data_IF_463076723554
#
_entry.id   IF_463076723554
#
_cell.length_a   1.000
_cell.length_b   1.000
_cell.length_c   1.000
_cell.angle_alpha   90.00
_cell.angle_beta   90.00
_cell.angle_gamma   90.00
#
_symmetry.space_group_name_H-M   'P 1'
#
loop_
_entity.id
_entity.type
_entity.pdbx_description
1 polymer ?
#
# COMPACT_ATOMS: atom_id res chain seq x y z
N UNK A 1 8.37 -7.04 18.33
CA UNK A 1 8.99 -6.05 17.29
C UNK A 1 7.88 -6.34 16.40
N UNK A 2 7.53 -4.94 15.43
CA UNK A 2 6.42 -5.43 14.22
C UNK A 2 7.27 -5.87 13.14
N UNK A 3 6.47 -6.22 12.38
CA UNK A 3 7.20 -7.10 11.00
C UNK A 3 7.66 -6.09 9.83
N UNK A 4 7.16 -5.11 9.49
CA UNK A 4 7.55 -4.32 8.90
C UNK A 4 7.49 -2.73 9.60
N UNK A 5 8.69 -2.54 10.22
CA UNK A 5 8.71 -0.93 10.56
C UNK A 5 9.81 0.31 10.19
N UNK A 6 9.52 1.22 9.71
CA UNK A 6 10.12 2.27 9.44
C UNK A 6 10.34 3.22 10.72
N UNK A 7 11.57 3.03 11.23
CA UNK A 7 12.16 3.58 12.48
C UNK A 7 12.50 5.43 11.91
N UNK A 8 12.40 6.06 12.81
CA UNK A 8 13.00 7.46 12.66
C UNK A 8 13.19 8.25 11.26
N UNK A 9 12.53 7.38 10.99
CA UNK A 9 12.94 8.06 9.09
C UNK A 9 13.02 9.43 8.85
N UNK A 10 14.13 10.24 8.45
CA UNK A 10 14.75 11.18 8.12
C UNK A 10 14.42 11.32 6.13
N UNK A 11 14.14 11.63 5.38
CA UNK A 11 14.58 12.18 3.78
C UNK A 11 13.91 13.00 3.41
N UNK A 12 14.34 13.16 2.27
CA UNK A 12 13.38 13.93 0.81
C UNK A 12 14.24 13.71 -0.59
N UNK A 13 14.22 14.51 -1.29
CA UNK A 13 14.27 14.41 -2.94
C UNK A 13 15.12 15.14 -3.02
N UNK A 14 16.21 14.66 -2.62
CA UNK A 14 17.77 15.54 -2.98
C UNK A 14 18.17 17.20 -2.61
N UNK A 15 17.31 17.96 -1.47
CA UNK A 15 17.50 18.96 -1.45
C UNK A 15 17.01 19.28 -0.19
N UNK A 16 15.80 19.28 0.11
CA UNK A 16 15.10 19.68 1.78
C UNK A 16 14.80 18.32 2.25
N UNK A 17 14.37 17.94 3.36
CA UNK A 17 14.18 16.92 3.99
C UNK A 17 12.04 16.92 4.31
N UNK A 18 11.48 15.90 3.96
CA UNK A 18 10.38 16.19 3.70
C UNK A 18 9.70 14.81 4.89
N UNK A 19 10.34 14.17 5.61
CA UNK A 19 10.36 13.44 6.47
C UNK A 19 11.26 13.73 7.65
N UNK A 20 10.58 13.93 9.10
CA UNK A 20 11.19 14.20 9.80
C UNK A 20 11.28 13.52 11.50
N UNK A 21 12.03 12.17 11.10
CA UNK A 21 11.96 11.37 12.48
C UNK A 21 10.48 10.56 11.98
N UNK A 22 10.31 10.27 10.84
CA UNK A 22 8.77 9.99 11.09
C UNK A 22 8.51 8.19 11.35
N UNK A 23 7.59 7.74 12.07
CA UNK A 23 7.88 6.30 12.12
C UNK A 23 6.61 5.83 11.71
N UNK A 24 6.61 4.58 11.05
CA UNK A 24 5.37 3.82 10.70
C UNK A 24 5.41 1.99 10.46
N UNK A 25 4.46 1.68 11.24
CA UNK A 25 4.53 0.15 11.14
C UNK A 25 3.68 -0.52 11.44
N UNK A 26 3.44 -1.67 10.50
CA UNK A 26 2.57 -2.83 10.35
C UNK A 26 2.62 -4.43 10.66
N UNK A 27 2.32 -5.66 11.10
CA UNK A 27 2.50 -6.39 11.48
C UNK A 27 1.29 -7.11 10.19
N UNK A 28 2.13 -8.61 10.52
CA UNK A 28 0.93 -9.35 9.52
C UNK A 28 -0.46 -9.68 9.40
N UNK A 29 -1.10 -9.60 8.80
CA UNK A 29 -2.53 -9.78 8.68
C UNK A 29 -3.21 -8.71 9.32
N UNK A 30 -2.59 -7.48 9.09
CA UNK A 30 -2.90 -5.97 9.78
C UNK A 30 -2.98 -5.24 8.54
N UNK A 31 -4.01 -4.14 8.43
CA UNK A 31 -3.74 -3.32 8.00
C UNK A 31 -3.65 -1.84 8.84
N UNK A 32 -2.37 -1.36 8.19
CA UNK A 32 -2.18 0.03 8.42
C UNK A 32 -1.94 0.85 7.70
N UNK A 33 -2.76 2.15 8.34
CA UNK A 33 -3.06 3.58 7.26
C UNK A 33 -2.08 4.53 7.42
N UNK A 34 -1.34 5.03 6.91
CA UNK A 34 -1.11 6.42 6.95
C UNK A 34 -1.49 7.63 6.25
N UNK A 35 -2.25 8.85 6.70
CA UNK A 35 -3.32 9.24 6.34
C UNK A 35 -2.45 11.12 6.78
N UNK A 36 -3.12 11.87 6.38
CA UNK A 36 -2.50 13.44 6.51
C UNK A 36 -3.06 14.17 5.25
N UNK A 37 -3.22 15.65 5.66
CA UNK A 37 -2.98 16.73 4.16
C UNK A 37 -1.91 16.28 3.17
N UNK A 38 -2.30 17.02 1.79
CA UNK A 38 -1.33 17.16 0.78
C UNK A 38 0.11 17.57 1.54
N UNK A 39 0.81 17.11 0.99
CA UNK A 39 2.43 17.36 1.29
C UNK A 39 2.49 16.71 2.64
N UNK A 40 2.02 16.05 3.67
CA UNK A 40 2.39 15.83 4.78
C UNK A 40 3.55 14.58 4.78
N UNK A 41 3.85 14.28 3.91
CA UNK A 41 5.20 12.92 3.68
C UNK A 41 4.48 11.73 3.51
N UNK A 42 3.13 11.20 3.14
CA UNK A 42 2.76 10.02 3.15
C UNK A 42 2.79 9.45 2.28
N UNK A 43 3.39 9.78 0.82
CA UNK A 43 3.91 9.05 0.10
C UNK A 43 5.31 8.71 -0.05
N UNK A 44 5.88 9.97 0.93
CA UNK A 44 7.12 9.96 1.06
C UNK A 44 8.06 9.06 1.87
N UNK A 45 6.93 8.92 2.38
CA UNK A 45 7.41 7.61 3.83
C UNK A 45 7.02 6.14 3.71
N UNK A 46 6.09 5.84 2.56
CA UNK A 46 5.67 4.74 1.98
C UNK A 46 6.68 4.49 0.25
N UNK A 47 7.80 5.61 -0.35
CA UNK A 47 8.51 5.27 -0.91
C UNK A 47 10.06 4.96 -0.19
N UNK A 48 10.14 5.65 1.29
CA UNK A 48 11.16 5.37 1.83
C UNK A 48 11.28 3.91 2.05
N UNK A 49 10.21 3.19 2.86
CA UNK A 49 10.01 2.04 3.33
C UNK A 49 9.95 0.84 2.48
N UNK A 50 10.15 1.33 0.94
CA UNK A 50 10.22 0.81 -0.14
C UNK A 50 11.49 0.49 -0.56
N UNK A 51 12.48 1.56 -0.35
CA UNK A 51 13.80 1.58 -0.60
C UNK A 51 13.73 2.75 -2.17
N UNK A 52 12.76 3.15 -2.49
CA UNK A 52 13.07 4.14 -3.87
C UNK A 52 13.40 5.43 -3.00
N UNK A 53 13.69 6.00 -2.00
CA UNK A 53 14.22 6.78 -1.37
C UNK A 53 15.65 6.61 -0.53
N UNK A 54 16.70 7.56 -0.35
CA UNK A 54 17.99 7.20 0.39
C UNK A 54 17.44 8.18 1.74
N UNK A 55 17.31 7.10 2.91
CA UNK A 55 17.26 7.85 4.10
C UNK A 55 18.44 8.44 4.70
N UNK A 56 18.36 9.81 5.13
CA UNK A 56 19.26 10.47 5.87
C UNK A 56 19.33 9.97 7.67
N UNK A 57 18.62 9.58 8.08
CA UNK A 57 18.87 9.15 9.11
C UNK A 57 17.52 8.24 9.09
N UNK A 58 17.11 7.60 10.52
CA UNK A 58 16.69 6.26 10.87
C UNK A 58 16.94 4.82 9.92
N UNK A 59 15.74 3.88 10.30
CA UNK A 59 15.78 2.69 9.47
C UNK A 59 14.90 1.78 9.33
N UNK A 60 15.16 0.74 8.13
CA UNK A 60 14.21 0.34 7.74
C UNK A 60 13.76 -1.42 8.17
N UNK A 61 13.04 -1.71 9.24
CA UNK A 61 13.77 -3.02 9.30
C UNK A 61 12.10 -4.01 8.54
N UNK A 62 12.33 -5.27 8.56
CA UNK A 62 11.59 -6.19 7.64
C UNK A 62 11.75 -7.57 8.51
N UNK A 63 10.99 -7.94 9.36
CA UNK A 63 10.86 -9.14 10.13
C UNK A 63 12.16 -9.39 10.70
N UNK A 64 12.57 -8.37 11.55
CA UNK A 64 13.79 -8.35 12.32
C UNK A 64 15.25 -8.07 11.56
N UNK A 65 15.37 -7.85 10.03
CA UNK A 65 15.90 -7.22 9.47
C UNK A 65 16.51 -6.73 8.90
N UNK A 66 17.43 -5.47 8.95
CA UNK A 66 17.63 -4.47 8.43
C UNK A 66 17.85 -4.21 6.95
N UNK A 67 17.02 -3.55 6.39
CA UNK A 67 16.41 -3.56 5.10
C UNK A 67 17.12 -2.01 4.59
N UNK A 68 17.38 -1.23 5.46
CA UNK A 68 17.73 0.03 4.66
C UNK A 68 18.21 0.23 3.80
N UNK A 69 19.50 0.01 3.14
CA UNK A 69 20.67 -0.39 2.58
C UNK A 69 19.74 -1.13 1.19
N UNK A 70 18.59 -1.84 1.14
CA UNK A 70 18.43 -2.37 -0.09
C UNK A 70 18.05 -1.74 -1.24
N UNK A 71 17.96 -2.29 -2.32
CA UNK A 71 17.42 -1.30 -3.31
C UNK A 71 15.91 -1.92 -3.56
N UNK A 72 15.05 -1.56 -4.33
CA UNK A 72 13.13 -1.82 -4.32
C UNK A 72 13.03 -2.95 -4.73
N UNK A 73 14.03 -3.92 -5.79
CA UNK A 73 14.52 -4.99 -6.64
C UNK A 73 14.77 -6.42 -4.95
N UNK A 74 15.42 -5.71 -4.26
CA UNK A 74 16.10 -6.88 -3.13
C UNK A 74 14.77 -7.07 -2.51
N UNK A 75 13.91 -5.63 -2.06
CA UNK A 75 12.67 -5.85 -1.05
C UNK A 75 11.67 -6.71 -1.98
N UNK A 76 11.43 -6.14 -2.89
CA UNK A 76 10.83 -7.23 -3.43
C UNK A 76 11.01 -8.92 -3.64
N UNK A 77 12.10 -9.40 -3.20
CA UNK A 77 12.68 -10.43 -3.09
C UNK A 77 12.44 -11.53 -1.90
N UNK A 78 12.28 -9.89 -0.14
CA UNK A 78 12.19 -9.97 0.63
C UNK A 78 10.56 -10.43 0.88
N UNK A 79 10.16 -10.30 -0.38
CA UNK A 79 8.37 -10.65 0.25
C UNK A 79 7.64 -9.05 0.24
N UNK A 80 8.20 -7.93 -0.24
CA UNK A 80 7.41 -6.61 0.03
C UNK A 80 6.73 -6.43 -1.26
N UNK A 81 5.34 -6.15 -1.50
CA UNK A 81 4.79 -5.84 -3.00
C UNK A 81 4.62 -4.27 -2.84
N UNK A 82 4.15 -3.63 -3.69
CA UNK A 82 3.92 -2.23 -4.09
C UNK A 82 3.18 -1.63 -5.52
N UNK A 83 1.90 -1.50 -4.94
CA UNK A 83 1.17 -0.92 -6.19
C UNK A 83 1.54 1.28 -5.73
N UNK A 84 1.63 1.53 -7.15
CA UNK A 84 2.22 3.22 -7.22
C UNK A 84 0.78 3.48 -7.55
N UNK A 85 0.31 4.83 -7.12
CA UNK A 85 -0.78 5.61 -7.47
C UNK A 85 -1.51 5.50 -8.76
N UNK A 86 -0.39 5.82 -9.75
CA UNK A 86 -0.17 5.97 -11.17
C UNK A 86 0.74 5.17 -11.60
N UNK A 87 0.41 5.10 -13.35
CA UNK A 87 0.69 4.09 -14.19
C UNK A 87 1.08 2.47 -13.40
N UNK A 88 -0.07 2.09 -12.66
CA UNK A 88 0.30 0.88 -12.49
C UNK A 88 -0.43 0.03 -13.10
N UNK A 89 -0.90 -0.10 -14.33
CA UNK A 89 -0.86 -1.36 -14.90
C UNK A 89 -0.79 -0.59 -16.51
N UNK A 90 -0.37 -2.14 -17.45
CA UNK A 90 0.31 -1.72 -18.69
C UNK A 90 -1.11 -1.98 -19.41
N UNK A 91 -1.51 -0.67 -19.79
CA UNK A 91 -2.94 -0.22 -20.57
C UNK A 91 -3.15 -1.62 -22.17
N UNK A 92 -1.96 -1.52 -22.60
CA UNK A 92 -1.81 -2.31 -24.02
C UNK A 92 -2.24 -3.93 -23.86
N UNK A 93 -1.59 -4.58 -22.79
CA UNK A 93 -1.49 -6.02 -22.29
C UNK A 93 -3.31 -6.37 -21.84
N UNK A 94 -3.59 -7.39 -22.09
CA UNK A 94 -4.80 -7.53 -21.13
C UNK A 94 -4.47 -7.88 -19.86
N UNK A 95 -5.68 -8.65 -19.09
CA UNK A 95 -5.51 -8.08 -17.50
C UNK A 95 -4.60 -9.72 -17.35
N UNK A 96 -4.94 -10.53 -17.99
CA UNK A 96 -3.77 -11.88 -17.71
C UNK A 96 -2.12 -11.78 -17.72
N UNK A 97 -2.36 -10.84 -18.79
CA UNK A 97 -0.56 -10.70 -19.07
C UNK A 97 -0.27 -9.92 -17.88
N UNK A 98 -1.10 -8.72 -17.24
CA UNK A 98 -0.75 -7.80 -16.82
C UNK A 98 -0.30 -9.23 -15.42
N UNK A 99 -1.61 -10.18 -15.24
CA UNK A 99 -1.16 -10.54 -13.64
C UNK A 99 0.35 -11.34 -14.09
N UNK A 100 0.50 -12.00 -14.93
CA UNK A 100 1.59 -12.96 -15.13
C UNK A 100 2.65 -11.81 -15.36
N UNK A 101 2.85 -10.62 -16.08
CA UNK A 101 4.09 -9.62 -15.37
C UNK A 101 4.39 -9.39 -14.27
N UNK A 102 3.15 -9.19 -13.17
CA UNK A 102 3.44 -9.56 -11.68
C UNK A 102 4.32 -10.87 -11.32
N UNK A 103 4.57 -11.97 -11.60
CA UNK A 103 4.98 -13.30 -11.91
C UNK A 103 6.04 -13.11 -12.21
N UNK A 104 7.13 -12.13 -13.40
CA UNK A 104 8.12 -12.02 -14.17
C UNK A 104 9.27 -12.64 -12.84
N UNK A 105 9.13 -12.07 -11.69
CA UNK A 105 11.17 -12.46 -10.99
C UNK A 105 10.13 -14.40 -10.68
N UNK A 106 9.77 -15.03 -10.60
CA UNK A 106 9.41 -16.05 -10.04
C UNK A 106 9.43 -17.44 -11.48
N UNK A 107 10.30 -18.33 -11.04
CA UNK A 107 9.96 -19.19 -11.65
C UNK A 107 9.64 -20.72 -11.74
N UNK A 108 8.62 -20.64 -10.27
CA UNK A 108 7.40 -21.82 -10.49
C UNK A 108 6.15 -21.83 -11.22
N UNK A 109 5.25 -22.91 -11.10
CA UNK A 109 3.95 -22.66 -11.25
C UNK A 109 3.58 -21.27 -11.06
N UNK A 110 2.50 -20.62 -11.56
CA UNK A 110 1.73 -19.69 -11.60
C UNK A 110 0.61 -19.62 -11.27
N UNK A 111 -0.04 -21.03 -11.51
CA UNK A 111 -1.15 -21.41 -11.92
C UNK A 111 -1.97 -21.45 -10.40
N UNK A 112 -1.24 -21.97 -9.20
CA UNK A 112 -2.61 -21.64 -8.54
C UNK A 112 -2.20 -20.42 -7.52
N UNK A 113 -1.40 -19.32 -8.33
CA UNK A 113 -1.18 -17.72 -7.86
C UNK A 113 -2.35 -17.20 -7.90
N UNK A 114 -3.01 -17.32 -10.01
CA UNK A 114 -3.91 -16.60 -10.63
C UNK A 114 -4.79 -17.03 -10.25
N UNK A 115 -5.34 -18.55 -9.71
CA UNK A 115 -6.48 -19.07 -9.47
C UNK A 115 -6.88 -18.18 -7.94
N UNK A 116 -6.16 -17.63 -6.66
CA UNK A 116 -6.32 -16.95 -5.71
C UNK A 116 -6.24 -15.72 -6.06
N UNK A 117 -6.26 -14.88 -7.17
CA UNK A 117 -6.44 -13.67 -7.44
C UNK A 117 -7.04 -13.29 -8.43
N UNK A 118 -8.23 -14.32 -8.59
CA UNK A 118 -9.86 -14.17 -9.83
C UNK A 118 -10.12 -14.89 -8.65
N UNK A 119 -9.95 -15.41 -7.75
CA UNK A 119 -11.26 -15.65 -6.62
C UNK A 119 -11.07 -14.90 -5.43
N UNK A 120 -10.24 -13.36 -5.61
CA UNK A 120 -10.39 -12.32 -4.39
C UNK A 120 -10.99 -11.33 -5.56
N UNK A 121 -10.39 -11.61 -7.20
CA UNK A 121 -11.09 -10.46 -8.02
C UNK A 121 -11.94 -11.06 -9.15
N UNK A 122 -13.31 -11.61 -9.23
CA UNK A 122 -13.69 -11.97 -9.75
C UNK A 122 -13.89 -11.74 -11.45
N UNK A 123 -14.08 -10.33 -11.11
CA UNK A 123 -13.82 -9.33 -12.41
C UNK A 123 -13.21 -9.41 -13.39
N UNK A 124 -11.55 -10.11 -12.95
CA UNK A 124 -10.38 -10.10 -13.42
C UNK A 124 -10.52 -11.03 -14.22
N UNK A 125 -10.96 -12.26 -13.70
CA UNK A 125 -11.75 -13.41 -14.41
C UNK A 125 -12.21 -13.33 -15.38
N UNK A 126 -13.10 -12.74 -15.53
CA UNK A 126 -14.45 -12.65 -16.36
C UNK A 126 -13.24 -11.56 -17.78
N UNK A 127 -12.79 -10.46 -17.47
CA UNK A 127 -12.27 -10.15 -18.59
C UNK A 127 -10.73 -10.21 -18.60
N UNK A 128 -10.41 -11.60 -18.21
CA UNK A 128 -9.40 -11.74 -18.23
C UNK A 128 -7.91 -11.40 -20.00
N UNK A 129 -9.15 -11.66 -20.59
CA UNK A 129 -8.53 -11.52 -22.11
C UNK A 129 -8.77 -9.96 -22.81
N UNK A 130 -9.33 -8.95 -21.80
CA UNK A 130 -9.54 -7.84 -21.95
C UNK A 130 -8.43 -6.93 -22.10
N UNK A 131 -8.24 -5.83 -23.02
CA UNK A 131 -6.76 -5.20 -23.03
C UNK A 131 -7.01 -4.26 -21.15
N UNK A 132 -6.04 -3.68 -20.24
CA UNK A 132 -6.44 -3.03 -19.46
C UNK A 132 -6.94 -1.89 -19.72
N UNK A 133 -6.59 -1.18 -20.79
CA UNK A 133 -6.72 0.23 -20.63
C UNK A 133 -8.20 -0.01 -21.20
N UNK A 134 -9.42 -0.52 -21.17
CA UNK A 134 -10.34 -0.56 -21.59
C UNK A 134 -11.43 -0.49 -20.23
N UNK A 135 -10.76 -1.23 -19.07
CA UNK A 135 -11.58 -1.50 -17.99
C UNK A 135 -11.79 0.06 -17.37
N UNK A 136 -12.87 0.33 -16.61
CA UNK A 136 -12.75 0.96 -15.27
C UNK A 136 -11.90 1.49 -14.43
N UNK A 137 -11.30 2.95 -14.05
CA UNK A 137 -10.60 3.39 -13.29
C UNK A 137 -10.83 2.24 -12.03
N UNK A 138 -11.50 1.61 -11.19
CA UNK A 138 -11.59 0.93 -9.95
C UNK A 138 -11.09 -0.96 -10.39
N UNK A 139 -11.76 -1.45 -11.98
CA UNK A 139 -11.17 -2.18 -12.61
C UNK A 139 -9.67 -2.30 -12.63
N UNK A 140 -9.30 -1.39 -12.79
CA UNK A 140 -7.57 -1.41 -13.25
C UNK A 140 -7.03 -0.83 -11.67
N UNK A 141 -7.24 -0.42 -10.65
CA UNK A 141 -7.12 -0.83 -9.46
C UNK A 141 -6.52 -2.03 -8.87
N UNK A 142 -7.89 -2.77 -9.51
CA UNK A 142 -7.52 -4.46 -8.59
C UNK A 142 -7.04 -5.14 -9.93
N UNK A 143 -6.84 -4.75 -11.27
CA UNK A 143 -5.39 -5.36 -11.54
C UNK A 143 -4.26 -5.08 -10.92
N UNK A 144 -3.85 -3.98 -10.90
CA UNK A 144 -2.61 -3.45 -10.19
C UNK A 144 -2.50 -3.92 -8.72
N UNK A 145 -3.51 -4.40 -8.15
CA UNK A 145 -3.59 -4.83 -7.03
C UNK A 145 -3.03 -6.40 -7.32
N UNK A 146 -4.02 -7.11 -7.84
CA UNK A 146 -3.38 -8.68 -8.40
C UNK A 146 -2.33 -8.93 -8.95
N UNK A 147 -1.75 -7.82 -9.85
CA UNK A 147 -0.41 -7.95 -10.08
C UNK A 147 0.25 -7.91 -9.14
N UNK A 148 0.36 -7.06 -8.64
CA UNK A 148 1.25 -7.20 -6.93
C UNK A 148 1.08 -8.80 -6.16
N UNK A 149 0.08 -9.21 -5.97
CA UNK A 149 -0.10 -10.42 -5.30
C UNK A 149 0.35 -11.70 -5.97
N UNK A 150 0.76 -11.25 -7.53
CA UNK A 150 1.45 -12.59 -7.69
C UNK A 150 2.82 -12.65 -7.47
N UNK A 151 3.58 -11.78 -6.92
CA UNK A 151 4.82 -12.13 -6.62
C UNK A 151 4.75 -12.84 -4.83
N UNK A 152 3.06 -13.02 -5.12
CA UNK A 152 3.66 -14.08 -3.02
C UNK A 152 3.64 -13.18 -2.56
N UNK A 153 3.39 -11.55 -2.21
CA UNK A 153 4.21 -10.73 -1.20
C UNK A 153 3.66 -10.92 0.76
N UNK A 154 4.43 -10.75 0.92
CA UNK A 154 4.03 -10.95 2.63
C UNK A 154 3.79 -9.73 3.45
N UNK A 155 3.93 -8.69 2.21
CA UNK A 155 3.52 -7.17 3.00
C UNK A 155 2.95 -6.66 1.28
N UNK A 156 1.62 -5.70 1.21
CA UNK A 156 1.77 -5.12 0.26
C UNK A 156 1.26 -3.70 0.55
N UNK A 157 2.12 -2.96 0.14
CA UNK A 157 1.96 -1.32 -0.11
C UNK A 157 0.92 -0.60 -1.30
N UNK A 158 0.00 0.12 -0.31
CA UNK A 158 -0.61 0.71 -1.63
C UNK A 158 -0.74 1.94 -1.83
N UNK A 159 -0.07 2.98 -2.61
CA UNK A 159 -0.42 4.27 -2.19
C UNK A 159 -1.20 4.75 -3.08
N UNK A 160 -2.29 5.20 -2.35
CA UNK A 160 -3.70 5.96 -2.55
C UNK A 160 -4.63 5.21 -3.63
N UNK A 161 -4.57 3.94 -3.32
CA UNK A 161 -5.49 2.85 -4.32
C UNK A 161 -7.06 3.21 -4.43
N UNK A 162 -7.35 4.32 -3.55
CA UNK A 162 -9.02 4.77 -4.04
C UNK A 162 -8.96 6.07 -4.75
N UNK A 163 -7.51 6.43 -5.39
CA UNK A 163 -7.37 8.04 -5.97
C UNK A 163 -8.29 8.01 -7.65
N UNK A 164 -9.14 8.54 -7.32
CA UNK A 164 -9.85 8.66 -8.65
C UNK A 164 -11.00 7.86 -9.15
N UNK A 165 -11.71 6.73 -8.05
CA UNK A 165 -12.62 6.11 -7.91
C UNK A 165 -13.72 6.40 -7.41
N UNK A 166 -15.38 5.70 -8.05
CA UNK A 166 -16.37 6.16 -7.34
C UNK A 166 -16.34 6.16 -5.93
N UNK A 167 -16.84 6.61 -5.01
CA UNK A 167 -17.34 5.94 -3.76
C UNK A 167 -17.76 4.69 -3.67
N UNK A 168 -18.65 3.91 -4.24
CA UNK A 168 -19.54 2.47 -4.50
C UNK A 168 -17.80 1.88 -4.93
N UNK A 169 -17.14 2.14 -5.76
CA UNK A 169 -16.09 1.24 -5.97
C UNK A 169 -14.51 1.09 -5.24
N UNK A 170 -14.68 2.17 -4.09
CA UNK A 170 -13.96 2.90 -3.24
C UNK A 170 -14.47 1.37 -2.02
N UNK A 171 -15.51 0.97 -1.87
CA UNK A 171 -15.79 0.46 -0.79
C UNK A 171 -15.62 -1.21 -1.03
N UNK A 172 -16.19 -1.46 -2.50
CA UNK A 172 -15.48 -2.53 -2.87
C UNK A 172 -14.24 -3.06 -2.77
N UNK A 173 -13.61 -2.43 -3.25
CA UNK A 173 -12.06 -1.80 -3.04
C UNK A 173 -11.34 -2.32 -1.90
N UNK A 174 -12.01 -1.86 -0.78
CA UNK A 174 -11.29 -1.37 0.71
C UNK A 174 -12.05 -3.14 1.12
N UNK A 175 -12.97 -3.62 0.71
CA UNK A 175 -13.08 -5.26 1.18
C UNK A 175 -12.76 -6.09 0.36
N UNK A 176 -12.14 -5.79 -0.78
CA UNK A 176 -11.07 -6.60 -0.84
C UNK A 176 -9.25 -6.44 -0.73
N UNK A 177 -9.26 -5.27 -0.21
CA UNK A 177 -8.41 -5.08 0.93
C UNK A 177 -7.90 -5.98 1.90
N UNK A 178 -9.51 -5.40 2.51
CA UNK A 178 -9.56 -6.46 3.53
C UNK A 178 -9.11 -7.89 3.52
N UNK A 179 -9.90 -8.94 2.43
CA UNK A 179 -10.03 -9.93 2.45
C UNK A 179 -8.05 -10.52 2.08
N UNK A 180 -7.62 -9.65 1.49
CA UNK A 180 -6.13 -9.82 0.96
C UNK A 180 -5.49 -9.87 2.82
N UNK A 181 -5.62 -8.88 3.43
CA UNK A 181 -4.96 -8.97 4.85
C UNK A 181 -5.34 -10.22 5.70
N UNK A 182 -6.73 -10.82 5.67
CA UNK A 182 -7.59 -11.89 6.49
C UNK A 182 -6.26 -13.32 5.60
N UNK A 183 -5.65 -12.91 4.30
CA UNK A 183 -4.78 -14.44 3.97
C UNK A 183 -3.34 -14.25 4.84
N UNK A 184 -3.52 -12.91 5.81
CA UNK A 184 -2.39 -13.03 6.56
C UNK A 184 -1.00 -11.89 5.95
N UNK A 185 -1.72 -11.44 4.84
CA UNK A 185 -0.91 -10.47 3.82
C UNK A 185 -0.47 -9.12 5.08
N UNK A 186 0.45 -8.21 5.57
CA UNK A 186 0.61 -7.63 5.75
C UNK A 186 0.09 -6.13 5.07
N UNK A 187 -1.02 -4.58 5.05
CA UNK A 187 -1.41 -4.26 4.10
C UNK A 187 -0.50 -2.54 4.99
N UNK A 188 0.15 -2.00 4.12
CA UNK A 188 0.27 -0.72 4.56
C UNK A 188 0.02 0.50 3.56
N UNK A 189 -0.81 1.33 3.55
CA UNK A 189 -1.82 1.93 2.91
C UNK A 189 -1.91 3.43 3.25
N UNK A 190 -1.04 4.36 2.31
CA UNK A 190 -1.43 5.62 1.94
C UNK A 190 -2.62 6.04 1.71
N UNK A 191 -3.47 6.76 2.23
CA UNK A 191 -4.44 7.73 1.89
C UNK A 191 -5.19 8.94 1.77
N UNK A 192 -6.15 9.49 1.14
CA UNK A 192 -6.45 10.78 1.60
C UNK A 192 -7.64 11.11 2.01
N UNK A 193 -8.40 9.70 1.52
CA UNK A 193 -9.60 9.79 2.28
C UNK A 193 -9.63 9.03 3.65
N UNK A 194 -8.97 9.98 4.46
CA UNK A 194 -8.81 9.39 6.18
C UNK A 194 -10.19 8.75 6.62
N UNK A 195 -11.38 9.14 6.65
CA UNK A 195 -12.28 8.59 7.46
C UNK A 195 -12.21 6.99 6.60
N UNK A 196 -12.81 7.15 5.55
CA UNK A 196 -13.06 5.39 4.76
C UNK A 196 -11.61 4.45 5.35
N UNK A 197 -10.61 5.01 5.47
CA UNK A 197 -9.12 3.80 5.72
C UNK A 197 -8.84 3.87 6.77
N UNK A 198 -9.16 4.84 7.71
CA UNK A 198 -9.13 4.16 9.32
C UNK A 198 -10.52 3.62 9.83
N UNK A 199 -11.59 3.52 9.42
CA UNK A 199 -12.62 3.00 9.49
C UNK A 199 -12.69 1.21 9.41
N UNK A 200 -10.96 0.90 8.50
CA UNK A 200 -10.68 -0.67 8.03
C UNK A 200 -9.56 -0.47 8.42
N UNK A 201 -8.75 0.18 9.41
CA UNK A 201 -7.35 0.13 10.14
C UNK A 201 -7.39 -0.76 11.25
N UNK A 202 -6.25 -1.31 11.40
CA UNK A 202 -5.83 -1.88 12.83
C UNK A 202 -5.34 -0.98 13.40
N UNK A 203 -4.44 -0.10 12.35
CA UNK A 203 -3.08 0.66 12.99
C UNK A 203 -3.24 2.13 12.24
N UNK A 204 -3.59 3.23 12.71
CA UNK A 204 -3.49 4.43 12.22
C UNK A 204 -2.20 5.66 12.51
N UNK A 205 -1.59 5.98 11.42
CA UNK A 205 -0.86 7.12 11.48
C UNK A 205 -1.00 8.51 10.62
N UNK A 206 -1.28 9.43 11.39
CA UNK A 206 -1.29 10.39 11.21
C UNK A 206 -0.26 11.61 11.08
N UNK A 207 -0.11 11.90 9.87
CA UNK A 207 1.46 12.89 9.28
C UNK A 207 0.96 13.82 9.18
N UNK A 208 1.66 14.99 9.77
CA UNK A 208 2.05 16.59 9.52
C UNK A 208 3.32 17.10 9.41
N UNK A 209 3.52 17.62 8.51
CA UNK A 209 4.93 18.02 8.03
C UNK A 209 5.93 17.37 8.43
N UNK A 210 5.81 16.37 7.86
CA UNK A 210 6.67 15.05 7.67
C UNK A 210 6.97 14.06 9.18
N UNK A 211 6.12 14.50 10.31
CA UNK A 211 5.99 13.99 11.83
C UNK A 211 4.78 13.18 11.84
N UNK A 212 4.75 12.19 12.61
CA UNK A 212 3.60 11.73 13.38
C UNK A 212 3.15 12.90 14.49
N UNK A 213 2.05 13.29 13.91
CA UNK A 213 0.93 14.10 14.86
C UNK A 213 0.21 12.67 15.59
N UNK A 214 -0.32 12.14 15.36
CA UNK A 214 -0.85 10.78 16.22
C UNK A 214 -0.61 9.39 15.40
N UNK A 215 -0.37 8.63 16.47
CA UNK A 215 -0.33 7.20 16.47
C UNK A 215 -1.18 6.29 16.54
N UNK A 216 -2.48 5.85 16.54
CA UNK A 216 -2.98 4.94 17.44
C UNK A 216 -4.20 3.70 16.85
N UNK A 217 -5.19 3.02 16.91
CA UNK A 217 -5.88 2.24 16.18
C UNK A 217 -6.22 3.23 15.45
N UNK A 218 -7.39 2.41 14.30
CA UNK A 218 -8.28 3.47 13.31
C UNK A 218 -9.21 4.16 14.00
N UNK A 219 -10.38 3.06 14.88
CA UNK A 219 -11.11 3.44 15.76
C UNK A 219 -11.16 4.87 16.78
N UNK A 220 -9.74 4.34 17.59
CA UNK A 220 -9.68 5.51 18.75
C UNK A 220 -8.99 7.16 17.88
N UNK A 221 -8.80 6.96 16.70
CA UNK A 221 -8.80 8.07 15.54
C UNK A 221 -9.75 8.73 15.07
N UNK A 222 -10.42 7.84 14.88
CA UNK A 222 -11.76 8.33 14.41
C UNK A 222 -12.87 9.21 15.72
N UNK A 223 -12.52 8.34 16.55
CA UNK A 223 -13.18 9.32 18.26
C UNK A 223 -12.52 10.12 18.17
N UNK A 224 -11.08 10.67 18.43
CA UNK A 224 -10.49 11.44 18.95
C UNK A 224 -10.79 13.47 18.14
N UNK A 225 -10.91 13.95 18.85
CA UNK A 225 -12.33 15.25 18.55
C UNK A 225 -10.78 16.04 17.44
N UNK A 226 -9.77 16.01 17.62
CA UNK A 226 -8.88 16.84 17.35
C UNK A 226 -8.52 16.34 16.06
N UNK A 227 -8.33 15.33 15.99
CA UNK A 227 -8.08 14.07 14.72
C UNK A 227 -9.17 14.56 13.50
N UNK A 228 -10.36 14.49 14.70
CA UNK A 228 -11.90 14.89 13.38
C UNK A 228 -11.98 16.37 13.20
N UNK A 229 -11.56 16.91 14.15
CA UNK A 229 -11.83 18.46 13.22
C UNK A 229 -10.56 18.87 12.40
N UNK A 230 -9.54 18.07 12.48
CA UNK A 230 -8.11 18.73 11.27
C UNK A 230 -8.18 17.71 9.83
N UNK A 231 -8.28 16.91 10.73
CA UNK A 231 -8.44 15.66 9.20
C UNK A 231 -9.38 15.15 8.66
N UNK A 232 -10.83 14.97 9.06
CA UNK A 232 -12.00 14.33 8.85
C UNK A 232 -13.02 14.79 8.51
N UNK A 233 -13.23 16.30 8.70
CA UNK A 233 -14.28 17.26 7.95
C UNK A 233 -15.34 17.16 8.74
N UNK A 234 -14.83 17.48 10.01
CA UNK A 234 -15.79 17.29 11.54
C UNK A 234 -17.02 18.10 11.20
#
# INVERSE_FOLDING_TARGET
MSFLIGENMTCGYGGADILHGCTVSVDPGEIAVVVGPNGAGKSTAMKAMFGMLHLGEGRVMLDGTDISQLKPQERVLHGMGFVPQNNNVFTSMTVEENLEMGAFIRRDDISGTMAQVYDLFPVLKDKRRQPAGELSGGQRQQVAVGRALMTQPRILMLDEPTAGVSPIVMDELFDRIIQVAQTGIAILMVEQNAKQALNIAGKGFVLVQGRNAYTDTGAALLADPDVRRAFLGG
#
